data_IF_638902140017
#
_entry.id   IF_638902140017
#
_cell.length_a   1.000
_cell.length_b   1.000
_cell.length_c   1.000
_cell.angle_alpha   90.00
_cell.angle_beta   90.00
_cell.angle_gamma   90.00
#
_symmetry.space_group_name_H-M   'P 1'
#
loop_
_entity.id
_entity.type
_entity.pdbx_description
1 polymer ?
#
# COMPACT_ATOMS: atom_id res chain seq x y z
N UNK A 1 37.11 -0.25 29.24
CA UNK A 1 35.29 -0.23 29.63
C UNK A 1 34.65 0.41 30.81
N UNK A 2 35.23 -0.11 31.91
CA UNK A 2 35.15 0.40 32.98
C UNK A 2 35.41 2.46 32.78
N UNK A 3 35.63 3.19 32.72
CA UNK A 3 35.86 4.54 32.57
C UNK A 3 34.67 4.99 31.27
N UNK A 4 34.54 4.64 30.56
CA UNK A 4 33.44 5.60 30.04
C UNK A 4 31.79 5.28 30.67
N UNK A 5 31.33 3.88 31.00
CA UNK A 5 30.89 4.00 31.89
C UNK A 5 30.71 4.86 32.85
N UNK A 6 31.52 5.38 33.90
CA UNK A 6 31.55 6.55 35.15
C UNK A 6 31.34 7.89 34.04
N UNK A 7 32.11 8.27 33.12
CA UNK A 7 31.80 9.55 32.32
C UNK A 7 30.34 9.87 32.24
N UNK A 8 29.64 8.63 31.78
CA UNK A 8 28.24 8.70 31.31
C UNK A 8 27.31 8.93 32.22
N UNK A 9 27.50 8.41 33.79
CA UNK A 9 26.33 9.31 34.41
C UNK A 9 26.72 10.58 36.06
N UNK A 10 27.49 10.77 35.17
CA UNK A 10 28.01 12.13 35.48
C UNK A 10 27.24 13.08 34.69
N UNK A 11 27.00 13.10 33.22
CA UNK A 11 26.46 14.07 32.86
C UNK A 11 24.49 13.99 32.66
N UNK A 12 24.29 12.80 33.26
CA UNK A 12 23.15 12.48 33.88
C UNK A 12 22.11 13.01 34.97
N UNK A 13 22.72 13.41 35.98
CA UNK A 13 23.06 13.70 37.04
C UNK A 13 22.97 15.87 36.66
N UNK A 14 22.82 16.63 36.00
CA UNK A 14 23.24 17.97 36.39
C UNK A 14 22.19 18.58 35.31
N UNK A 15 20.85 17.78 34.74
CA UNK A 15 20.26 18.14 33.91
C UNK A 15 18.56 18.06 34.33
N UNK A 16 18.42 18.04 35.93
CA UNK A 16 17.15 17.91 36.55
C UNK A 16 16.71 18.93 37.40
N UNK A 17 16.35 20.18 37.03
CA UNK A 17 15.62 21.53 37.50
C UNK A 17 15.37 22.10 36.57
N UNK A 18 13.90 21.59 36.01
CA UNK A 18 12.79 21.83 35.73
C UNK A 18 11.54 21.32 36.70
N UNK A 19 10.35 22.67 36.52
CA UNK A 19 9.27 22.12 37.35
C UNK A 19 8.25 21.06 36.52
N UNK A 20 8.13 19.94 37.39
CA UNK A 20 6.88 19.30 36.81
C UNK A 20 5.27 20.00 36.53
N UNK A 21 5.14 20.31 35.55
CA UNK A 21 3.86 20.68 35.02
C UNK A 21 2.29 19.53 35.24
N UNK A 22 2.79 18.54 35.86
CA UNK A 22 1.49 17.68 35.83
C UNK A 22 1.12 17.63 37.98
N UNK A 23 0.45 18.26 38.00
CA UNK A 23 0.08 17.89 39.51
C UNK A 23 -1.07 16.99 39.01
N UNK A 24 -0.87 15.94 39.81
CA UNK A 24 -1.97 14.54 40.04
C UNK A 24 -3.42 15.38 40.10
N UNK A 25 -4.50 14.87 38.98
CA UNK A 25 -6.04 15.10 39.43
C UNK A 25 -6.07 14.23 40.88
N UNK A 26 -7.16 15.20 41.50
CA UNK A 26 -7.43 14.52 42.84
C UNK A 26 -8.97 13.85 42.58
N UNK A 27 -9.02 12.77 43.14
CA UNK A 27 -10.15 11.66 42.33
C UNK A 27 -10.71 11.67 43.80
N UNK A 28 -10.66 12.36 44.62
CA UNK A 28 -12.03 12.74 45.75
C UNK A 28 -13.61 13.54 45.49
N UNK A 29 -14.01 14.19 44.34
CA UNK A 29 -14.85 14.60 43.68
C UNK A 29 -16.05 13.56 43.70
N UNK A 30 -15.91 11.93 43.51
CA UNK A 30 -16.70 10.95 43.56
C UNK A 30 -17.52 10.18 44.69
N UNK A 31 -17.99 10.46 45.58
CA UNK A 31 -18.07 10.21 47.04
C UNK A 31 -19.13 11.20 47.55
N UNK A 32 -20.42 10.95 47.20
CA UNK A 32 -21.63 10.92 48.10
C UNK A 32 -23.03 11.88 47.31
N UNK A 33 -23.52 10.94 46.95
CA UNK A 33 -25.04 11.21 46.80
C UNK A 33 -26.06 9.82 46.66
N UNK A 34 -26.08 9.67 48.49
CA UNK A 34 -27.21 8.19 48.57
C UNK A 34 -28.76 8.87 48.57
N UNK A 35 -29.56 8.17 47.89
CA UNK A 35 -30.93 7.58 48.35
C UNK A 35 -31.71 9.06 49.23
N UNK A 36 -32.58 8.65 47.56
CA UNK A 36 -34.21 9.06 48.47
C UNK A 36 -34.97 7.72 46.93
N UNK A 37 -35.38 6.77 47.77
CA UNK A 37 -36.53 5.90 46.99
C UNK A 37 -37.86 7.48 46.59
N UNK A 38 -38.40 6.89 46.01
CA UNK A 38 -40.37 7.29 45.98
C UNK A 38 -40.85 5.92 44.95
N UNK A 39 -42.48 6.07 44.88
CA UNK A 39 -42.67 4.89 44.82
C UNK A 39 -42.92 4.63 43.53
N UNK A 40 -43.04 3.50 42.97
CA UNK A 40 -42.88 2.93 41.09
C UNK A 40 -44.45 3.21 40.80
N UNK A 41 -44.70 3.64 40.04
CA UNK A 41 -45.70 3.85 38.74
C UNK A 41 -45.36 2.91 37.98
N UNK A 42 -46.35 2.04 38.04
CA UNK A 42 -45.96 1.12 36.67
C UNK A 42 -46.33 1.58 35.05
N UNK A 43 -44.98 1.82 34.55
CA UNK A 43 -45.28 1.99 33.15
C UNK A 43 -45.49 0.67 32.04
N UNK A 44 -46.62 1.32 31.42
CA UNK A 44 -47.04 0.02 30.59
C UNK A 44 -45.92 -0.78 29.46
N UNK A 45 -45.55 -1.61 29.88
CA UNK A 45 -44.22 -2.51 29.43
C UNK A 45 -44.90 -2.34 27.59
N UNK A 46 -43.51 -1.41 27.33
CA UNK A 46 -43.18 -1.27 25.90
C UNK A 46 -43.37 -2.63 25.26
N UNK A 47 -44.05 -3.34 24.14
CA UNK A 47 -43.73 -4.75 23.50
C UNK A 47 -41.84 -4.47 22.92
N UNK A 48 -41.31 -5.81 23.23
CA UNK A 48 -39.71 -5.58 23.16
C UNK A 48 -39.43 -5.18 21.80
N UNK A 49 -39.12 -4.28 21.25
CA UNK A 49 -38.24 -4.07 19.79
C UNK A 49 -38.08 -5.53 19.37
N UNK A 50 -38.18 -5.80 18.25
CA UNK A 50 -38.02 -6.96 17.72
C UNK A 50 -36.47 -6.59 17.32
N UNK A 51 -35.24 -7.08 18.07
CA UNK A 51 -33.86 -7.40 17.82
C UNK A 51 -33.78 -7.40 16.16
N UNK A 52 -33.37 -6.42 15.32
CA UNK A 52 -33.11 -6.96 13.82
C UNK A 52 -32.44 -8.00 13.91
N UNK A 53 -32.54 -9.04 13.49
CA UNK A 53 -31.64 -9.95 13.89
C UNK A 53 -30.30 -10.49 12.77
N UNK A 54 -30.12 -9.00 12.28
CA UNK A 54 -29.03 -8.79 11.46
C UNK A 54 -28.53 -7.55 10.65
N UNK A 55 -28.44 -6.56 11.85
CA UNK A 55 -27.75 -4.93 11.04
C UNK A 55 -26.61 -5.17 10.02
N UNK A 56 -25.73 -6.39 10.40
CA UNK A 56 -24.97 -6.29 8.98
C UNK A 56 -25.73 -6.74 7.47
N UNK A 57 -26.57 -7.65 7.59
CA UNK A 57 -27.34 -7.88 6.05
C UNK A 57 -28.06 -6.61 6.08
N UNK A 58 -28.52 -6.02 6.95
CA UNK A 58 -29.31 -4.49 6.81
C UNK A 58 -28.59 -3.28 6.15
N UNK A 59 -27.36 -3.67 6.23
CA UNK A 59 -26.61 -2.30 5.35
C UNK A 59 -25.63 -2.84 4.30
N UNK A 60 -25.72 -4.20 3.64
CA UNK A 60 -25.60 -4.62 2.47
C UNK A 60 -26.31 -4.86 1.73
N UNK A 61 -27.77 -5.32 2.43
CA UNK A 61 -28.96 -5.38 1.20
C UNK A 61 -29.04 -4.25 0.29
N UNK A 62 -28.91 -4.92 -0.99
CA UNK A 62 -29.21 -4.24 -2.24
C UNK A 62 -27.80 -3.40 -2.93
N UNK A 63 -26.13 -4.07 -2.36
CA UNK A 63 -25.39 -3.65 -2.60
C UNK A 63 -24.68 -4.93 -3.54
N UNK A 64 -23.86 -4.49 -5.01
CA UNK A 64 -23.22 -5.38 -5.42
C UNK A 64 -22.22 -5.63 -4.71
N UNK A 65 -21.96 -7.34 -4.35
CA UNK A 65 -20.97 -8.08 -3.81
C UNK A 65 -19.62 -8.29 -4.66
N UNK A 66 -18.72 -8.14 -4.00
CA UNK A 66 -17.37 -7.96 -4.90
C UNK A 66 -16.52 -8.65 -3.94
N UNK A 67 -16.31 -9.90 -4.35
CA UNK A 67 -15.41 -11.20 -3.38
C UNK A 67 -14.12 -11.50 -3.96
N UNK A 68 -12.95 -11.76 -3.10
CA UNK A 68 -11.73 -12.14 -3.18
C UNK A 68 -11.22 -11.76 -2.05
N UNK A 69 -10.05 -11.33 -1.86
CA UNK A 69 -8.81 -11.31 -1.07
C UNK A 69 -9.43 -10.34 0.59
N UNK A 70 -10.47 -9.34 0.58
CA UNK A 70 -11.20 -8.33 0.76
C UNK A 70 -12.37 -8.73 -0.20
N UNK A 71 -13.65 -8.97 0.27
CA UNK A 71 -14.64 -8.60 0.02
C UNK A 71 -15.40 -6.84 0.07
N UNK A 72 -16.09 -6.52 -0.69
CA UNK A 72 -16.68 -5.41 -0.81
C UNK A 72 -18.06 -5.23 -1.00
N UNK A 73 -18.83 -4.03 -0.37
CA UNK A 73 -20.28 -4.00 -0.72
C UNK A 73 -20.58 -2.61 -1.25
N UNK A 74 -20.92 -2.79 -2.58
CA UNK A 74 -20.52 -1.52 -3.66
C UNK A 74 -22.69 -0.73 -3.48
N UNK A 75 -22.88 0.20 -3.08
CA UNK A 75 -24.32 0.76 -3.23
C UNK A 75 -23.68 1.62 -4.33
N UNK A 76 -24.22 1.40 -5.76
CA UNK A 76 -23.76 2.48 -6.84
C UNK A 76 -24.78 3.89 -6.72
N UNK A 77 -26.09 3.57 -6.07
CA UNK A 77 -27.17 4.38 -6.32
C UNK A 77 -26.74 5.55 -4.92
N UNK A 78 -26.00 5.58 -4.17
CA UNK A 78 -25.24 6.32 -3.31
C UNK A 78 -23.75 6.36 -3.55
N UNK A 79 -23.46 5.58 -3.98
CA UNK A 79 -21.69 6.24 -4.24
C UNK A 79 -20.79 5.53 -2.83
N UNK A 80 -21.69 4.80 -2.01
CA UNK A 80 -20.85 4.30 -1.36
C UNK A 80 -20.96 2.54 -1.23
N UNK A 81 -19.37 2.49 -0.14
CA UNK A 81 -18.58 1.40 -0.21
C UNK A 81 -18.25 0.93 0.63
N UNK A 82 -18.81 -0.47 1.17
CA UNK A 82 -18.38 -0.92 2.72
C UNK A 82 -17.60 -2.34 2.40
N UNK A 83 -16.36 -2.23 3.21
CA UNK A 83 -15.32 -3.46 3.23
C UNK A 83 -15.72 -4.62 4.64
N UNK A 84 -16.02 -5.80 4.22
CA UNK A 84 -15.80 -6.46 4.92
C UNK A 84 -14.64 -7.18 5.28
N UNK A 85 -14.29 -7.31 7.15
CA UNK A 85 -12.96 -8.07 7.40
C UNK A 85 -13.15 -8.90 8.31
N UNK A 86 -12.86 -9.80 8.10
CA UNK A 86 -13.15 -11.11 9.27
C UNK A 86 -12.28 -11.16 10.24
N UNK A 87 -12.34 -11.97 11.03
CA UNK A 87 -11.45 -12.29 12.41
C UNK A 87 -9.91 -12.66 11.70
N UNK A 88 -9.71 -13.19 10.67
CA UNK A 88 -8.35 -13.64 10.42
C UNK A 88 -7.59 -12.39 9.80
N UNK A 89 -8.48 -11.88 8.80
CA UNK A 89 -7.55 -11.08 8.46
C UNK A 89 -6.91 -9.91 9.50
N UNK A 90 -7.24 -9.85 10.68
CA UNK A 90 -6.56 -8.82 11.45
C UNK A 90 -5.55 -9.02 12.40
N UNK A 91 -4.12 -8.04 12.39
CA UNK A 91 -2.90 -8.52 12.46
C UNK A 91 -2.31 -9.24 11.39
N UNK A 92 -3.07 -9.60 10.35
CA UNK A 92 -1.87 -10.39 9.16
C UNK A 92 -1.70 -9.39 8.81
N UNK A 93 -0.59 -9.89 7.70
CA UNK A 93 0.63 -8.88 7.08
C UNK A 93 -0.14 -8.73 5.51
N UNK A 94 -0.04 -7.30 4.80
CA UNK A 94 -0.73 -7.55 3.31
C UNK A 94 0.39 -6.43 2.89
N UNK A 95 0.42 -6.24 1.18
CA UNK A 95 1.42 -5.15 0.28
C UNK A 95 0.07 -4.47 0.22
N UNK A 96 0.42 -3.26 -0.05
CA UNK A 96 -0.47 -1.75 -0.80
C UNK A 96 0.64 -1.88 -1.50
N UNK A 97 0.34 -1.44 -2.95
CA UNK A 97 0.44 -0.89 -4.38
C UNK A 97 -0.26 0.41 -4.53
N UNK A 98 0.83 1.50 -4.82
CA UNK A 98 -0.44 2.73 -5.46
C UNK A 98 0.16 3.28 -6.07
N UNK A 99 -0.23 3.18 -7.79
CA UNK A 99 -0.17 3.78 -8.90
C UNK A 99 -0.72 5.14 -9.45
N UNK A 100 -0.31 6.08 -9.24
CA UNK A 100 -1.06 6.96 -9.99
C UNK A 100 -1.41 6.86 -11.52
N UNK A 101 -2.36 6.62 -11.82
CA UNK A 101 -2.93 6.19 -13.30
C UNK A 101 -2.81 6.84 -14.66
N UNK A 102 -3.73 8.40 -14.00
CA UNK A 102 -3.86 9.29 -14.68
C UNK A 102 -2.54 10.64 -14.62
N UNK A 103 -2.21 11.61 -15.21
CA UNK A 103 -1.56 12.64 -15.02
C UNK A 103 -2.39 13.53 -15.25
N UNK A 104 -1.78 14.90 -15.44
CA UNK A 104 -2.19 16.75 -15.94
C UNK A 104 -1.21 16.88 -17.25
N UNK A 105 -1.23 15.62 -17.61
CA UNK A 105 0.47 15.85 -18.90
C UNK A 105 1.02 16.90 -19.16
N UNK A 106 1.02 18.00 -18.07
CA UNK A 106 2.32 18.90 -18.11
C UNK A 106 3.18 18.40 -17.00
N UNK A 107 2.62 19.00 -15.45
CA UNK A 107 3.69 18.57 -14.06
C UNK A 107 3.37 17.02 -13.37
N UNK A 108 2.31 16.23 -13.67
CA UNK A 108 2.38 15.31 -12.90
C UNK A 108 1.97 14.25 -14.17
N UNK A 109 3.37 12.94 -14.10
CA UNK A 109 2.76 11.87 -15.05
C UNK A 109 1.47 11.05 -14.35
N UNK A 110 0.98 10.75 -15.51
CA UNK A 110 -0.06 9.50 -15.46
C UNK A 110 1.12 8.29 -14.92
N UNK A 111 0.51 6.75 -14.79
CA UNK A 111 1.09 5.45 -14.88
C UNK A 111 2.46 5.55 -14.03
N UNK A 112 2.15 6.48 -12.80
CA UNK A 112 3.57 6.65 -12.02
C UNK A 112 2.97 5.98 -10.44
N UNK A 113 4.29 4.85 -10.28
CA UNK A 113 4.28 4.36 -9.21
C UNK A 113 4.33 5.44 -7.81
N UNK A 114 3.53 5.44 -7.17
CA UNK A 114 3.70 6.69 -6.12
C UNK A 114 3.68 6.04 -4.45
N UNK A 115 3.84 4.77 -4.31
CA UNK A 115 3.85 4.43 -3.04
C UNK A 115 3.69 2.59 -2.79
N UNK A 116 4.38 2.16 -2.26
CA UNK A 116 4.49 0.68 -1.57
C UNK A 116 4.57 0.74 -0.58
N UNK A 117 3.62 -0.13 0.43
CA UNK A 117 3.75 -0.64 2.11
C UNK A 117 3.65 -2.00 2.81
N UNK A 118 4.14 -2.48 3.11
CA UNK A 118 3.07 -3.60 3.86
C UNK A 118 2.32 -3.11 5.27
N UNK A 119 1.61 -3.90 5.21
CA UNK A 119 0.07 -3.23 5.76
C UNK A 119 -0.50 -4.14 7.25
N UNK A 120 -1.17 -3.77 7.74
CA UNK A 120 -2.40 -4.92 8.69
C UNK A 120 -3.66 -4.01 8.97
N UNK A 121 -4.40 -5.04 8.92
CA UNK A 121 -5.73 -3.87 10.22
C UNK A 121 -5.22 -4.40 11.27
N UNK A 122 -5.73 -3.59 12.41
CA UNK A 122 -5.62 -3.50 13.65
C UNK A 122 -7.04 -3.41 14.69
N UNK A 123 -7.97 -4.07 15.42
CA UNK A 123 -9.71 -3.65 15.81
C UNK A 123 -8.64 -3.44 17.36
N UNK A 124 -9.77 -2.29 17.51
CA UNK A 124 -9.29 -1.40 18.87
C UNK A 124 -11.12 -1.20 19.62
N UNK A 125 -11.28 -2.18 20.50
CA UNK A 125 -12.70 -2.07 20.38
C UNK A 125 -13.40 -1.76 19.03
N UNK A 126 -14.30 -0.38 18.94
CA UNK A 126 -14.90 -0.72 17.99
C UNK A 126 -14.47 0.71 16.61
N UNK A 127 -13.09 0.76 17.00
CA UNK A 127 -12.28 1.02 15.51
C UNK A 127 -11.40 0.36 15.14
N UNK A 128 -11.35 0.58 13.37
CA UNK A 128 -10.33 -0.25 12.78
C UNK A 128 -9.07 0.82 12.73
N UNK A 129 -7.93 0.11 12.43
CA UNK A 129 -6.61 0.95 12.03
C UNK A 129 -6.11 0.07 11.15
N UNK A 130 -5.71 0.93 9.98
CA UNK A 130 -5.28 1.08 8.46
C UNK A 130 -3.93 1.05 9.48
N UNK A 131 -2.93 0.41 9.18
CA UNK A 131 -1.32 0.37 9.62
C UNK A 131 -0.49 -0.37 9.06
N UNK A 132 1.03 0.85 8.54
CA UNK A 132 2.08 1.08 7.83
C UNK A 132 2.72 -0.18 8.95
N UNK A 133 3.48 -1.17 8.41
CA UNK A 133 4.25 -1.95 9.10
C UNK A 133 5.78 -1.23 8.72
N UNK A 134 6.57 -0.87 10.06
CA UNK A 134 7.73 -0.75 9.89
C UNK A 134 8.60 -1.77 9.51
N UNK A 135 8.95 -1.61 8.53
CA UNK A 135 10.07 -2.18 7.97
C UNK A 135 11.52 -2.10 8.12
N UNK A 136 12.26 -0.68 7.84
CA UNK A 136 13.39 -0.22 7.93
C UNK A 136 14.35 -0.35 8.98
N UNK A 137 13.60 -1.12 10.17
CA UNK A 137 14.36 -1.37 11.44
C UNK A 137 14.32 -2.84 11.62
N UNK A 138 15.24 -3.64 11.87
CA UNK A 138 14.59 -4.92 12.22
C UNK A 138 15.67 -5.39 13.20
N UNK A 139 14.79 -6.61 13.99
CA UNK A 139 15.99 -6.99 14.85
C UNK A 139 14.93 -8.58 15.07
N UNK A 140 15.50 -9.61 15.51
CA UNK A 140 15.40 -11.06 15.68
C UNK A 140 13.94 -10.91 17.17
N UNK A 141 12.64 -11.23 16.54
CA UNK A 141 11.37 -11.24 17.65
C UNK A 141 11.97 -11.55 19.29
N UNK A 142 12.74 -12.38 19.56
CA UNK A 142 12.71 -12.75 20.56
C UNK A 142 14.26 -12.18 21.54
N UNK A 143 14.46 -11.16 21.04
CA UNK A 143 15.34 -9.88 21.68
C UNK A 143 15.25 -9.13 21.96
N UNK A 144 15.82 -9.04 23.06
CA UNK A 144 15.55 -7.46 24.04
C UNK A 144 16.03 -6.26 23.23
N UNK A 145 16.57 -5.88 22.20
CA UNK A 145 16.66 -5.02 20.93
C UNK A 145 15.30 -5.19 20.15
N UNK A 146 14.71 -6.07 19.54
CA UNK A 146 13.21 -6.03 18.85
C UNK A 146 12.27 -5.60 20.41
N UNK A 147 12.18 -5.76 21.25
CA UNK A 147 11.72 -5.09 22.40
C UNK A 147 11.68 -3.53 22.62
N UNK A 148 13.40 -3.12 22.52
CA UNK A 148 13.42 -1.79 22.39
C UNK A 148 13.11 -1.00 21.01
N UNK A 149 13.52 -1.48 19.61
CA UNK A 149 12.66 -0.99 18.66
C UNK A 149 11.15 -0.87 18.89
N UNK A 150 10.52 -2.03 19.20
CA UNK A 150 9.03 -1.67 19.22
C UNK A 150 8.36 -0.87 20.28
N UNK A 151 9.16 -0.58 21.17
CA UNK A 151 8.87 0.95 22.08
C UNK A 151 9.53 2.17 21.51
N UNK A 152 10.83 2.43 20.82
CA UNK A 152 10.88 3.23 19.89
C UNK A 152 11.25 3.56 18.79
N UNK A 153 10.45 2.60 17.83
CA UNK A 153 9.99 3.08 16.42
C UNK A 153 8.93 2.09 16.46
N UNK A 154 7.69 3.12 16.23
CA UNK A 154 6.53 1.93 15.84
C UNK A 154 6.19 1.88 14.59
N UNK A 155 5.14 1.06 14.68
CA UNK A 155 4.39 1.36 13.61
C UNK A 155 3.27 2.72 12.89
N UNK A 156 3.03 3.06 11.43
CA UNK A 156 2.42 4.10 11.14
C UNK A 156 1.09 4.02 10.96
N UNK A 157 0.24 4.83 11.69
CA UNK A 157 -1.30 4.56 11.71
C UNK A 157 -1.78 5.57 10.37
N UNK A 158 -2.13 4.92 9.26
CA UNK A 158 -2.01 5.59 8.15
C UNK A 158 -4.09 6.18 8.20
N UNK A 159 -4.81 5.52 8.82
CA UNK A 159 -5.89 5.61 8.74
C UNK A 159 -6.72 4.94 9.65
N UNK A 160 -7.74 5.54 10.40
CA UNK A 160 -8.32 4.94 11.13
C UNK A 160 -10.11 5.30 11.06
N UNK A 161 -10.70 3.93 10.89
CA UNK A 161 -12.24 3.90 11.09
C UNK A 161 -13.37 3.31 11.57
N UNK A 162 -14.05 3.72 12.23
CA UNK A 162 -15.34 2.62 12.93
C UNK A 162 -15.96 1.63 12.40
N UNK A 163 -15.99 0.70 13.06
CA UNK A 163 -16.79 -0.77 12.73
C UNK A 163 -18.44 0.30 12.36
N UNK A 164 -18.67 -0.42 11.23
CA UNK A 164 -20.37 0.01 10.64
C UNK A 164 -21.13 -1.47 11.08
N UNK A 165 -22.19 -0.84 12.12
CA UNK A 165 -23.21 -2.58 12.37
C UNK A 165 -22.84 -2.89 13.32
N UNK A 166 -23.21 -4.24 13.50
CA UNK A 166 -22.79 -5.62 14.15
C UNK A 166 -22.12 -6.35 13.73
N UNK A 167 -21.31 -7.17 14.12
CA UNK A 167 -20.72 -8.19 13.69
C UNK A 167 -21.77 -9.28 12.71
N UNK A 168 -21.46 -10.07 11.62
CA UNK A 168 -21.83 -10.94 11.29
C UNK A 168 -21.91 -12.45 12.64
N UNK A 169 -22.76 -13.07 11.96
CA UNK A 169 -22.52 -14.98 12.45
C UNK A 169 -21.15 -15.27 13.06
N UNK A 170 -20.26 -14.97 11.92
CA UNK A 170 -18.92 -15.44 11.63
C UNK A 170 -17.80 -14.48 12.52
N UNK A 171 -18.72 -13.15 13.26
CA UNK A 171 -17.88 -12.34 13.77
C UNK A 171 -17.23 -10.95 13.02
N UNK A 172 -17.32 -11.30 10.78
CA UNK A 172 -17.07 -10.35 10.14
C UNK A 172 -17.69 -8.99 10.64
N UNK A 173 -17.03 -8.04 10.19
CA UNK A 173 -17.73 -6.34 10.26
C UNK A 173 -17.42 -5.41 9.08
N UNK A 174 -18.14 -4.86 9.24
CA UNK A 174 -18.07 -3.94 7.82
C UNK A 174 -17.51 -2.61 8.40
N UNK A 175 -16.87 -1.74 7.80
CA UNK A 175 -15.90 -0.91 7.42
C UNK A 175 -16.14 0.23 6.49
N UNK A 176 -16.72 1.16 6.76
CA UNK A 176 -16.83 2.46 5.89
C UNK A 176 -15.37 2.65 4.86
N UNK A 177 -15.12 1.94 3.50
CA UNK A 177 -14.18 1.49 2.24
C UNK A 177 -14.21 3.64 1.85
N UNK A 178 -15.08 3.93 2.42
CA UNK A 178 -14.99 5.44 1.30
C UNK A 178 -14.32 6.16 2.26
N UNK A 179 -14.32 6.03 3.77
CA UNK A 179 -13.16 6.97 4.81
C UNK A 179 -12.41 6.48 4.68
N UNK A 180 -11.93 4.71 4.61
CA UNK A 180 -10.66 4.78 5.07
C UNK A 180 -9.72 4.89 3.55
N UNK A 181 -10.02 4.96 2.34
CA UNK A 181 -9.27 5.19 0.76
C UNK A 181 -9.55 6.41 0.55
N UNK A 182 -10.69 6.90 0.72
CA UNK A 182 -10.84 8.57 -0.17
C UNK A 182 -10.42 9.38 0.78
N UNK A 183 -8.96 9.67 0.38
CA UNK A 183 -7.93 10.77 1.42
C UNK A 183 -6.77 11.08 0.65
N UNK A 184 -6.01 11.96 0.68
CA UNK A 184 -5.15 12.37 0.25
C UNK A 184 -3.80 11.89 0.54
N UNK A 185 -3.69 10.36 -0.05
CA UNK A 185 -3.07 9.32 -0.11
C UNK A 185 -1.22 9.95 -0.81
N UNK A 186 -1.70 10.78 -1.65
CA UNK A 186 -0.26 11.32 -2.23
C UNK A 186 0.44 12.31 -0.95
N UNK A 187 -0.24 12.53 -0.05
CA UNK A 187 0.07 14.03 0.32
C UNK A 187 0.40 15.15 -0.58
N UNK A 188 -0.17 15.30 -1.32
CA UNK A 188 -0.19 16.99 -2.28
C UNK A 188 -0.74 18.10 -1.75
N UNK A 189 -1.56 17.86 -0.83
CA UNK A 189 -2.07 18.87 -0.14
C UNK A 189 -1.43 19.38 0.73
N UNK A 190 -1.56 21.23 0.31
CA UNK A 190 -0.46 22.28 0.81
C UNK A 190 -1.29 23.55 0.33
N UNK A 191 -0.55 24.72 0.38
CA UNK A 191 -0.66 26.12 0.38
C UNK A 191 -1.67 26.27 -1.13
N UNK A 192 -1.23 25.47 -1.79
CA UNK A 192 -2.02 26.19 -3.63
C UNK A 192 -2.49 24.74 -3.68
N UNK A 193 -2.92 23.29 -3.23
CA UNK A 193 -3.59 22.49 -3.29
C UNK A 193 -4.02 22.11 -2.45
N UNK A 194 -5.25 21.44 -2.40
CA UNK A 194 -6.25 21.14 -1.11
C UNK A 194 -7.05 19.87 -1.31
N UNK A 195 -7.09 18.83 -0.85
CA UNK A 195 -7.76 17.56 -1.42
C UNK A 195 -9.53 18.05 -1.01
N UNK A 196 -10.26 17.36 -2.25
CA UNK A 196 -11.42 17.47 -2.30
C UNK A 196 -12.25 16.24 -2.69
N UNK A 197 -12.48 15.92 -1.00
CA UNK A 197 -13.09 15.11 -0.67
C UNK A 197 -14.99 14.82 -1.52
N UNK A 198 -15.17 16.13 -1.29
CA UNK A 198 -16.83 15.68 -2.27
C UNK A 198 -16.54 15.36 -3.77
N UNK A 199 -15.39 15.79 -4.53
CA UNK A 199 -15.69 15.36 -5.43
C UNK A 199 -14.74 14.05 -5.90
N UNK A 200 -14.37 13.50 -4.66
CA UNK A 200 -13.48 12.48 -4.92
C UNK A 200 -14.49 11.05 -4.69
N UNK A 201 -14.54 9.99 -5.13
CA UNK A 201 -14.88 8.95 -5.44
C UNK A 201 -13.81 7.45 -5.73
N UNK A 202 -15.04 5.74 -5.78
CA UNK A 202 -14.78 5.17 -6.11
C UNK A 202 -14.83 5.24 -7.55
N UNK A 203 -13.91 4.46 -8.18
CA UNK A 203 -14.52 4.05 -9.95
C UNK A 203 -14.47 2.92 -10.69
N UNK A 204 -13.65 2.46 -9.75
CA UNK A 204 -13.79 0.70 -9.85
C UNK A 204 -13.52 -0.55 -8.78
N UNK A 205 -14.06 -1.15 -8.36
CA UNK A 205 -13.76 -2.28 -7.95
C UNK A 205 -13.51 -3.51 -8.31
N UNK A 206 -12.50 -4.41 -8.19
CA UNK A 206 -12.27 -5.68 -8.43
C UNK A 206 -11.40 -6.43 -7.50
N UNK A 207 -12.10 -7.66 -7.23
CA UNK A 207 -11.34 -8.84 -5.66
C UNK A 207 -11.37 -9.88 -6.24
N UNK A 208 -9.93 -10.70 -6.05
CA UNK A 208 -9.79 -11.99 -6.53
C UNK A 208 -9.00 -12.69 -5.49
N UNK A 209 -8.43 -14.02 -5.44
CA UNK A 209 -8.29 -14.66 -4.12
C UNK A 209 -7.03 -14.09 -3.19
N UNK A 210 -5.75 -13.23 -4.50
CA UNK A 210 -4.52 -13.11 -3.63
C UNK A 210 -4.61 -11.36 -3.36
N UNK A 211 -5.89 -10.85 -4.47
CA UNK A 211 -5.24 -9.91 -4.56
C UNK A 211 -6.83 -8.35 -5.01
N UNK A 212 -6.86 -7.65 -4.18
CA UNK A 212 -8.08 -6.45 -4.28
C UNK A 212 -7.55 -4.87 -5.19
N UNK A 213 -8.15 -5.05 -6.30
CA UNK A 213 -7.94 -3.96 -6.93
C UNK A 213 -8.70 -2.45 -7.04
N UNK A 214 -8.42 -1.45 -6.49
CA UNK A 214 -9.53 -0.27 -6.27
C UNK A 214 -8.97 0.78 -7.29
N UNK A 215 -10.20 1.41 -7.85
CA UNK A 215 -9.71 2.36 -8.57
C UNK A 215 -9.95 3.78 -8.11
N UNK A 216 -9.81 4.74 -7.53
CA UNK A 216 -10.07 5.94 -7.09
C UNK A 216 -9.78 7.26 -8.18
N UNK A 217 -11.14 7.88 -8.21
CA UNK A 217 -10.76 9.33 -8.85
C UNK A 217 -10.63 10.39 -7.95
N UNK A 218 -9.57 11.13 -7.60
CA UNK A 218 -9.31 11.60 -6.59
C UNK A 218 -8.99 13.37 -7.03
N UNK A 219 -9.90 14.00 -6.21
CA UNK A 219 -9.83 15.56 -6.70
C UNK A 219 -9.51 16.49 -6.20
N UNK A 220 -8.92 17.33 -6.47
CA UNK A 220 -7.84 18.35 -5.77
C UNK A 220 -8.01 19.64 -6.42
N UNK A 221 -8.69 21.09 -5.52
CA UNK A 221 -8.62 22.29 -5.44
C UNK A 221 -7.50 22.89 -5.90
N UNK A 222 -7.38 23.72 -6.87
CA UNK A 222 -5.81 24.45 -6.58
C UNK A 222 -6.05 26.01 -6.84
N UNK A 223 -5.56 26.70 -6.24
CA UNK A 223 -5.52 28.40 -6.29
C UNK A 223 -4.20 29.09 -6.81
N UNK A 224 -3.98 29.46 -7.99
CA UNK A 224 -2.83 30.63 -8.27
C UNK A 224 -2.02 29.47 -9.20
N UNK A 225 -2.63 28.01 -9.28
CA UNK A 225 -1.66 26.98 -10.05
C UNK A 225 -2.38 26.90 -11.28
N UNK A 226 -1.08 27.20 -12.81
CA UNK A 226 -1.88 26.80 -13.49
C UNK A 226 -0.91 25.69 -14.54
N UNK A 227 -1.86 24.77 -15.37
CA UNK A 227 -1.61 23.59 -16.14
C UNK A 227 -1.90 23.79 -17.76
N UNK A 228 -1.42 23.84 -18.35
CA UNK A 228 -1.61 24.49 -19.86
C UNK A 228 -2.37 23.25 -20.56
N UNK A 229 -2.00 21.92 -19.92
CA UNK A 229 -2.72 20.79 -20.29
C UNK A 229 -4.12 20.51 -20.32
N UNK A 230 -4.63 21.42 -19.02
CA UNK A 230 -5.91 21.38 -18.28
C UNK A 230 -6.82 22.33 -18.92
N UNK A 231 -7.90 22.07 -19.41
CA UNK A 231 -8.96 23.02 -19.84
C UNK A 231 -9.23 23.83 -18.12
N UNK A 232 -9.57 23.76 -17.40
CA UNK A 232 -9.60 24.22 -16.10
C UNK A 232 -8.27 23.95 -15.19
N UNK A 233 -7.63 24.54 -14.81
CA UNK A 233 -6.35 23.88 -13.59
C UNK A 233 -6.83 24.29 -12.19
N UNK A 234 -8.10 25.12 -11.48
CA UNK A 234 -8.60 24.99 -10.55
C UNK A 234 -9.06 23.74 -10.24
N UNK A 235 -9.52 22.72 -10.79
CA UNK A 235 -9.75 21.19 -10.76
C UNK A 235 -9.30 20.57 -11.16
N UNK A 236 -8.46 19.69 -10.26
CA UNK A 236 -7.29 18.64 -10.74
C UNK A 236 -8.52 17.37 -10.38
N UNK A 237 -8.38 16.52 -11.67
CA UNK A 237 -8.53 14.44 -10.77
C UNK A 237 -7.60 13.96 -11.66
N UNK A 238 -6.73 12.83 -10.28
CA UNK A 238 -6.17 12.12 -10.53
C UNK A 238 -6.61 10.45 -10.25
N UNK A 239 -6.78 9.94 -11.20
CA UNK A 239 -7.18 8.14 -10.83
C UNK A 239 -5.76 7.49 -10.28
N UNK A 240 -6.05 7.00 -9.42
CA UNK A 240 -5.22 6.08 -8.59
C UNK A 240 -5.51 4.61 -8.30
N UNK A 241 -4.89 3.83 -8.51
CA UNK A 241 -5.14 2.36 -8.31
C UNK A 241 -4.27 1.93 -7.30
N UNK A 242 -5.28 1.63 -5.73
CA UNK A 242 -4.64 0.51 -5.16
C UNK A 242 -4.75 -0.85 -5.23
N UNK A 243 -3.78 -1.64 -5.39
CA UNK A 243 -3.62 -2.87 -5.38
C UNK A 243 -2.77 -3.63 -3.74
N UNK A 244 -3.98 -3.98 -3.43
CA UNK A 244 -4.24 -4.37 -1.79
C UNK A 244 -3.99 -5.87 -2.08
N UNK A 245 -2.57 -6.75 -1.97
CA UNK A 245 -2.25 -7.59 -2.04
C UNK A 245 -1.70 -9.17 -0.83
N UNK A 246 -1.95 -10.24 -0.71
CA UNK A 246 -1.65 -11.01 0.54
C UNK A 246 -0.06 -11.09 -0.17
N UNK A 247 1.04 -10.96 1.15
CA UNK A 247 2.31 -11.15 0.56
C UNK A 247 2.40 -12.46 0.07
N UNK A 248 3.22 -12.42 -0.60
CA UNK A 248 3.61 -14.17 -1.06
C UNK A 248 4.57 -14.87 -0.22
N UNK A 249 4.23 -16.08 -0.11
CA UNK A 249 5.63 -16.84 0.49
C UNK A 249 6.51 -17.41 -0.83
N UNK A 250 7.08 -16.46 -0.26
CA UNK A 250 8.81 -16.89 -1.34
C UNK A 250 9.69 -17.62 -0.33
N UNK A 251 10.58 -18.57 -1.57
CA UNK A 251 11.83 -19.57 -1.63
C UNK A 251 13.01 -18.37 -1.78
N UNK A 252 12.23 -17.22 -2.24
CA UNK A 252 13.26 -16.19 -2.48
C UNK A 252 14.63 -16.06 -1.72
N UNK A 253 16.00 -16.56 -2.26
CA UNK A 253 16.70 -16.08 -1.25
C UNK A 253 17.69 -14.57 -1.53
N UNK A 254 17.58 -13.65 -0.44
CA UNK A 254 18.28 -12.12 -0.56
C UNK A 254 20.05 -12.26 -1.15
N UNK A 255 19.82 -11.20 -1.55
CA UNK A 255 21.31 -11.18 -2.30
C UNK A 255 21.71 -9.65 -1.59
N UNK A 256 22.89 -9.84 -1.23
CA UNK A 256 23.53 -8.86 -0.57
C UNK A 256 24.12 -7.67 -1.86
N UNK A 257 24.00 -6.44 -1.26
CA UNK A 257 24.39 -5.67 -2.87
C UNK A 257 26.08 -5.65 -2.68
N UNK A 258 26.88 -5.76 -3.18
CA UNK A 258 27.79 -5.10 -3.72
C UNK A 258 28.71 -3.42 -4.18
N UNK A 259 28.95 -2.44 -3.69
CA UNK A 259 29.23 -1.13 -4.29
C UNK A 259 30.05 -1.17 -5.59
N UNK A 260 30.52 -2.26 -5.57
CA UNK A 260 31.45 -2.18 -7.06
C UNK A 260 30.13 -2.57 -8.21
N UNK A 261 29.03 -2.70 -7.77
CA UNK A 261 28.10 -2.66 -8.83
C UNK A 261 26.97 -1.84 -8.44
N UNK A 262 26.09 -1.19 -9.58
CA UNK A 262 25.07 -0.33 -8.94
C UNK A 262 23.63 -0.88 -9.47
N UNK A 263 22.91 -1.16 -8.28
CA UNK A 263 21.32 -1.82 -8.34
C UNK A 263 20.37 -0.95 -7.62
N UNK A 264 19.40 -1.09 -7.60
CA UNK A 264 18.36 -0.60 -7.18
C UNK A 264 17.94 -1.74 -5.62
N UNK A 265 17.71 -0.83 -4.32
CA UNK A 265 18.24 -1.71 -3.23
C UNK A 265 16.75 -1.64 -2.36
N UNK A 266 16.68 -2.51 -1.56
CA UNK A 266 15.95 -2.94 -0.29
C UNK A 266 16.99 -2.65 0.88
N UNK A 267 16.34 -1.71 1.61
CA UNK A 267 17.27 -0.90 2.86
C UNK A 267 16.83 -1.22 3.98
N UNK A 268 17.51 -1.74 5.25
CA UNK A 268 16.57 -1.52 5.93
C UNK A 268 17.77 -1.88 7.20
N UNK A 269 18.05 -1.27 8.49
CA UNK A 269 18.90 -1.59 9.96
C UNK A 269 18.29 -2.42 10.33
N UNK A 270 19.52 -3.27 10.64
CA UNK A 270 19.52 -4.39 11.45
C UNK A 270 20.40 -4.18 12.52
N UNK A 271 19.60 -4.96 14.60
CA UNK A 271 19.91 -4.29 15.61
C UNK A 271 20.01 -6.27 16.11
N UNK A 272 20.16 -6.88 15.39
CA UNK A 272 20.88 -8.09 15.70
C UNK A 272 21.91 -7.85 16.63
N UNK A 273 23.43 -7.25 16.10
CA UNK A 273 24.59 -7.07 16.57
C UNK A 273 25.00 -5.51 16.34
N UNK A 274 24.50 -4.89 17.83
CA UNK A 274 24.59 -3.44 18.08
C UNK A 274 26.14 -3.70 18.27
N UNK A 275 26.87 -4.30 18.19
CA UNK A 275 28.68 -3.71 17.53
C UNK A 275 29.27 -3.62 16.76
N UNK A 276 28.21 -3.77 15.19
CA UNK A 276 28.56 -3.90 14.23
C UNK A 276 29.38 -1.96 13.66
N UNK A 277 29.79 -2.52 12.82
CA UNK A 277 30.62 -0.75 12.13
C UNK A 277 29.14 0.06 11.78
N UNK A 278 28.79 -1.04 11.02
CA UNK A 278 27.16 -0.36 10.12
C UNK A 278 26.12 -1.02 10.40
N UNK A 279 25.16 -0.95 11.15
CA UNK A 279 23.69 -1.62 10.68
C UNK A 279 22.78 -1.85 9.36
N UNK A 280 23.30 -1.44 8.15
CA UNK A 280 22.60 -1.08 7.22
C UNK A 280 23.22 -2.62 6.52
N UNK A 281 21.56 -3.00 6.55
CA UNK A 281 22.15 -4.55 5.54
C UNK A 281 21.23 -4.00 3.81
N UNK A 282 21.36 -4.51 2.91
CA UNK A 282 21.47 -3.78 1.49
C UNK A 282 21.02 -5.03 0.64
N UNK A 283 19.78 -5.56 0.00
CA UNK A 283 19.75 -5.78 -0.86
C UNK A 283 19.70 -5.62 -2.16
N UNK A 284 20.00 -6.36 -3.19
CA UNK A 284 19.72 -6.02 -4.31
C UNK A 284 18.38 -6.44 -5.05
N UNK A 285 17.70 -5.48 -5.77
CA UNK A 285 16.31 -5.80 -5.86
C UNK A 285 16.43 -6.67 -7.25
N UNK A 286 16.06 -8.08 -7.55
CA UNK A 286 16.28 -8.75 -8.84
C UNK A 286 14.86 -9.52 -8.65
N UNK A 287 15.02 -9.84 -9.54
CA UNK A 287 13.87 -11.37 -10.63
C UNK A 287 13.86 -12.12 -9.98
N UNK A 288 13.34 -13.13 -9.27
CA UNK A 288 13.77 -14.61 -9.14
C UNK A 288 13.72 -15.60 -10.54
N UNK A 289 14.83 -16.07 -10.89
CA UNK A 289 15.21 -16.86 -11.60
C UNK A 289 15.70 -18.04 -11.19
N UNK A 290 15.10 -19.08 -11.26
CA UNK A 290 15.61 -20.32 -10.82
C UNK A 290 15.19 -21.03 -12.39
N UNK A 291 16.48 -22.11 -12.75
CA UNK A 291 16.53 -23.44 -13.92
C UNK A 291 15.16 -24.19 -13.61
N UNK A 292 14.77 -24.30 -14.37
CA UNK A 292 13.98 -25.74 -14.66
C UNK A 292 14.62 -26.66 -14.93
N UNK A 293 15.64 -26.68 -15.23
CA UNK A 293 16.79 -27.93 -15.43
C UNK A 293 17.82 -27.41 -14.87
N UNK A 294 18.56 -27.64 -13.54
CA UNK A 294 19.20 -26.93 -12.75
C UNK A 294 20.88 -27.63 -13.59
N UNK A 295 20.74 -28.77 -13.63
CA UNK A 295 21.75 -29.41 -14.24
C UNK A 295 22.37 -29.21 -15.66
N UNK A 296 21.31 -28.19 -16.47
CA UNK A 296 22.09 -27.88 -17.73
C UNK A 296 22.31 -26.52 -18.01
N UNK A 297 23.91 -26.10 -18.40
CA UNK A 297 24.19 -25.40 -18.94
C UNK A 297 23.58 -23.88 -19.18
N UNK A 298 22.46 -24.29 -19.66
CA UNK A 298 21.59 -23.49 -20.67
C UNK A 298 19.77 -23.94 -20.25
N UNK A 299 19.29 -23.43 -19.47
CA UNK A 299 17.47 -23.81 -19.50
C UNK A 299 16.57 -23.02 -19.21
N UNK A 300 15.65 -23.12 -19.59
CA UNK A 300 14.34 -21.98 -19.30
C UNK A 300 14.43 -21.53 -17.87
N UNK A 301 13.75 -20.88 -17.33
CA UNK A 301 13.35 -20.49 -16.14
C UNK A 301 11.99 -21.18 -15.69
N UNK A 302 11.80 -21.77 -14.22
CA UNK A 302 10.55 -21.96 -14.10
C UNK A 302 9.51 -21.60 -14.26
N UNK A 303 9.55 -19.46 -13.62
CA UNK A 303 8.63 -18.77 -13.98
C UNK A 303 9.49 -17.68 -14.88
N UNK A 304 9.11 -17.48 -16.17
CA UNK A 304 10.16 -16.13 -17.11
C UNK A 304 9.36 -14.78 -16.15
N UNK A 305 9.97 -13.81 -16.90
CA UNK A 305 9.69 -12.33 -17.13
C UNK A 305 8.98 -12.21 -17.76
N UNK A 306 7.70 -11.89 -17.10
CA UNK A 306 6.44 -11.67 -18.64
C UNK A 306 6.24 -10.18 -18.71
N UNK A 307 6.87 -9.22 -19.72
CA UNK A 307 6.11 -8.09 -20.00
C UNK A 307 4.78 -8.02 -21.11
N UNK A 308 3.75 -7.24 -20.59
CA UNK A 308 3.09 -6.78 -21.30
C UNK A 308 2.95 -5.52 -21.52
N UNK A 309 2.47 -5.84 -23.09
CA UNK A 309 2.22 -4.39 -24.07
C UNK A 309 1.07 -4.03 -23.80
N UNK A 310 1.46 -2.87 -23.38
CA UNK A 310 -0.50 -2.20 -23.34
C UNK A 310 -1.07 -1.66 -24.17
N UNK A 311 -2.17 -2.28 -24.44
CA UNK A 311 -2.96 -1.95 -25.61
C UNK A 311 -3.20 -0.53 -26.27
N UNK A 312 -2.81 0.77 -25.41
CA UNK A 312 -2.60 2.17 -25.50
C UNK A 312 -1.20 2.65 -26.44
N UNK A 313 -0.45 1.24 -27.07
CA UNK A 313 0.93 1.39 -27.44
C UNK A 313 0.18 1.59 -29.27
N UNK A 314 0.52 2.60 -29.96
CA UNK A 314 0.44 2.72 -31.21
C UNK A 314 1.13 1.07 -32.08
N UNK A 315 0.37 0.59 -32.42
CA UNK A 315 0.86 -0.68 -33.27
C UNK A 315 1.88 -0.80 -34.16
N UNK A 316 2.33 0.41 -34.91
CA UNK A 316 3.31 0.21 -35.17
C UNK A 316 4.72 0.15 -34.68
N UNK A 317 4.61 0.59 -33.23
CA UNK A 317 5.55 0.44 -32.08
C UNK A 317 5.69 -0.64 -31.27
N UNK A 318 4.95 -1.90 -31.43
CA UNK A 318 4.68 -2.56 -31.16
C UNK A 318 5.74 -3.63 -31.35
N UNK A 319 6.00 -4.14 -32.12
CA UNK A 319 7.17 -4.74 -33.14
C UNK A 319 8.33 -4.21 -32.35
N UNK A 320 8.58 -3.03 -33.06
CA UNK A 320 10.12 -2.59 -32.43
C UNK A 320 10.39 -2.51 -30.85
N UNK A 321 9.31 -2.33 -30.27
CA UNK A 321 9.24 -2.48 -28.20
C UNK A 321 9.45 -3.76 -27.81
N UNK A 322 8.90 -4.92 -28.91
CA UNK A 322 8.85 -6.64 -28.21
C UNK A 322 10.54 -6.89 -28.81
N UNK A 323 11.23 -6.51 -30.11
CA UNK A 323 12.01 -6.52 -30.03
C UNK A 323 13.67 -6.36 -29.55
N UNK A 324 13.38 -5.17 -28.95
CA UNK A 324 14.08 -4.07 -27.64
C UNK A 324 14.01 -4.80 -26.83
N UNK A 325 12.89 -5.10 -25.72
CA UNK A 325 12.68 -6.31 -24.90
C UNK A 325 13.46 -7.31 -25.09
N UNK A 326 13.09 -8.29 -26.08
CA UNK A 326 13.66 -9.40 -26.55
C UNK A 326 15.14 -9.64 -26.48
N UNK A 327 15.59 -9.12 -26.60
CA UNK A 327 17.45 -8.51 -26.90
C UNK A 327 17.76 -9.03 -25.40
N UNK A 328 17.19 -8.78 -24.57
CA UNK A 328 17.82 -8.78 -23.32
C UNK A 328 17.74 -10.44 -22.67
N UNK A 329 17.64 -11.46 -23.96
CA UNK A 329 17.69 -12.52 -23.36
C UNK A 329 19.09 -13.03 -24.07
N UNK A 330 19.61 -12.46 -24.64
CA UNK A 330 21.01 -12.53 -24.93
C UNK A 330 21.77 -12.45 -23.64
N UNK A 331 21.53 -11.43 -22.65
CA UNK A 331 22.85 -11.52 -21.35
C UNK A 331 21.84 -12.63 -20.79
N UNK A 332 20.52 -12.90 -20.47
CA UNK A 332 20.05 -13.74 -19.78
C UNK A 332 20.93 -15.22 -20.64
N UNK A 333 20.82 -15.32 -21.70
CA UNK A 333 21.94 -16.73 -21.94
C UNK A 333 23.22 -16.98 -21.71
N UNK A 334 23.71 -15.63 -21.78
CA UNK A 334 24.91 -15.68 -21.23
C UNK A 334 25.72 -16.12 -19.70
N UNK A 335 24.35 -16.29 -19.05
CA UNK A 335 24.43 -16.66 -17.60
C UNK A 335 23.76 -17.68 -17.80
N UNK A 336 23.11 -18.65 -18.73
CA UNK A 336 22.17 -20.22 -18.44
C UNK A 336 21.00 -19.44 -18.65
N UNK A 337 20.14 -18.90 -18.79
CA UNK A 337 18.86 -18.73 -18.52
C UNK A 337 18.53 -18.41 -19.94
N UNK A 338 17.78 -19.11 -21.02
CA UNK A 338 16.86 -19.20 -22.41
C UNK A 338 15.32 -19.02 -21.93
N UNK A 339 14.94 -18.01 -22.96
CA UNK A 339 13.86 -17.32 -23.10
C UNK A 339 13.84 -17.10 -21.11
N UNK A 340 14.43 -16.24 -20.51
CA UNK A 340 14.36 -15.46 -19.39
C UNK A 340 13.00 -14.60 -19.33
N UNK A 341 13.42 -13.47 -20.43
CA UNK A 341 12.35 -12.56 -21.20
C UNK A 341 11.16 -12.84 -21.52
N UNK A 342 10.05 -13.08 -21.86
CA UNK A 342 8.46 -13.21 -23.04
C UNK A 342 7.75 -11.59 -22.97
N UNK A 343 7.70 -11.54 -24.37
CA UNK A 343 6.96 -10.37 -24.56
C UNK A 343 5.53 -10.68 -25.05
N UNK A 344 4.61 -10.25 -24.14
CA UNK A 344 2.93 -10.41 -24.47
C UNK A 344 2.09 -9.10 -25.11
N UNK A 345 1.12 -9.46 -25.60
CA UNK A 345 0.22 -8.32 -25.95
C UNK A 345 -0.88 -8.25 -25.20
N UNK A 346 -0.96 -7.29 -24.32
CA UNK A 346 -2.70 -6.87 -24.06
C UNK A 346 -4.00 -7.18 -24.76
N UNK A 347 -4.84 -7.78 -24.85
CA UNK A 347 -5.98 -7.68 -25.25
C UNK A 347 -6.85 -6.98 -24.87
N UNK A 348 -7.53 -6.33 -26.28
CA UNK A 348 -8.52 -5.25 -26.54
C UNK A 348 -9.17 -5.53 -25.22
N UNK A 349 -9.79 -6.51 -25.30
CA UNK A 349 -11.06 -6.34 -23.87
C UNK A 349 -10.99 -7.42 -22.61
N UNK A 350 -9.33 -7.06 -22.51
CA UNK A 350 -9.23 -7.30 -21.20
C UNK A 350 -9.63 -7.28 -19.93
N UNK A 351 -9.60 -8.14 -19.26
CA UNK A 351 -10.66 -7.87 -18.06
C UNK A 351 -10.00 -7.87 -16.53
N UNK A 352 -8.30 -7.13 -16.61
CA UNK A 352 -7.58 -6.37 -15.81
C UNK A 352 -7.13 -5.54 -16.10
N UNK A 353 -6.80 -4.83 -15.35
CA UNK A 353 -6.15 -3.55 -15.46
C UNK A 353 -4.30 -3.61 -15.67
N UNK A 354 -3.84 -2.99 -16.76
CA UNK A 354 -2.39 -2.65 -16.52
C UNK A 354 -1.50 -2.15 -14.97
N UNK A 355 -2.43 -1.66 -14.07
CA UNK A 355 -1.72 -1.70 -12.87
C UNK A 355 -2.02 -2.14 -11.74
N UNK A 356 -2.77 -3.23 -12.24
CA UNK A 356 -2.48 -4.46 -11.32
C UNK A 356 -1.57 -5.27 -11.50
N UNK A 357 -0.54 -6.10 -10.43
CA UNK A 357 0.92 -5.94 -9.73
C UNK A 357 0.84 -7.43 -10.42
N UNK A 358 -0.25 -8.15 -11.01
CA UNK A 358 -0.01 -9.74 -11.54
C UNK A 358 0.65 -9.43 -12.78
N UNK A 359 0.90 -8.12 -13.55
CA UNK A 359 1.01 -7.96 -14.84
C UNK A 359 1.85 -7.34 -14.68
N UNK A 360 3.02 -7.20 -14.90
CA UNK A 360 4.02 -6.52 -15.21
C UNK A 360 3.96 -5.66 -16.83
N UNK A 361 3.71 -4.09 -16.83
CA UNK A 361 3.29 -3.97 -18.17
C UNK A 361 4.39 -2.55 -19.10
N UNK A 362 4.64 -3.04 -20.05
CA UNK A 362 4.92 -1.60 -21.17
C UNK A 362 3.54 -0.58 -21.20
N UNK A 363 3.66 0.36 -20.75
CA UNK A 363 2.95 1.64 -20.93
C UNK A 363 3.08 2.72 -21.78
N UNK A 364 2.05 3.21 -22.74
CA UNK A 364 2.30 4.25 -23.14
C UNK A 364 1.81 5.38 -22.49
N UNK A 365 3.00 6.31 -22.89
CA UNK A 365 2.06 8.00 -21.50
C UNK A 365 2.56 8.90 -23.01
N UNK A 366 1.65 9.82 -23.18
CA UNK A 366 1.04 10.72 -24.17
C UNK A 366 1.61 12.02 -22.82
N UNK A 367 2.90 12.83 -22.53
CA UNK A 367 2.93 14.58 -22.50
C UNK A 367 3.96 15.05 -23.13
N UNK A 368 3.01 16.41 -23.35
CA UNK A 368 3.37 17.17 -24.77
C UNK A 368 5.17 17.73 -24.62
N UNK A 369 5.88 17.67 -25.26
CA UNK A 369 7.06 18.10 -25.14
C UNK A 369 8.07 17.26 -24.47
N UNK A 370 8.31 16.32 -23.84
CA UNK A 370 8.49 15.45 -23.01
C UNK A 370 8.85 14.58 -23.52
N UNK A 371 10.49 13.96 -23.95
CA UNK A 371 10.66 12.74 -24.08
C UNK A 371 11.15 12.05 -22.84
N UNK A 372 9.97 11.03 -22.57
CA UNK A 372 10.79 10.33 -21.68
C UNK A 372 10.83 8.89 -21.89
N UNK A 373 11.71 7.90 -20.83
CA UNK A 373 11.85 6.59 -20.67
C UNK A 373 11.84 6.10 -18.96
N UNK A 374 10.93 5.39 -18.64
CA UNK A 374 11.08 5.23 -17.35
C UNK A 374 10.45 3.86 -16.66
N UNK A 375 11.38 2.77 -16.31
CA UNK A 375 11.55 1.63 -15.55
C UNK A 375 11.63 1.29 -14.29
N UNK A 376 10.16 1.72 -13.66
CA UNK A 376 10.37 1.17 -12.05
C UNK A 376 10.19 -0.13 -11.84
N UNK A 377 10.48 -0.40 -10.80
CA UNK A 377 9.90 -2.02 -10.51
C UNK A 377 9.82 -1.82 -8.79
N UNK A 378 8.60 -3.06 -8.11
CA UNK A 378 8.27 -2.84 -7.18
C UNK A 378 8.88 -4.21 -6.43
N UNK A 379 9.63 -4.14 -5.91
CA UNK A 379 10.33 -5.54 -4.39
C UNK A 379 9.86 -5.64 -3.36
N UNK A 380 10.01 -6.95 -2.50
CA UNK A 380 9.50 -7.27 -1.51
C UNK A 380 10.07 -6.51 -0.75
N UNK A 381 9.99 -5.88 0.00
CA UNK A 381 10.51 -4.89 1.15
C UNK A 381 11.35 -5.94 2.01
N UNK A 382 11.23 -6.76 2.15
CA UNK A 382 11.89 -7.63 3.42
C UNK A 382 13.20 -8.66 2.31
N UNK A 383 13.11 -8.78 1.12
CA UNK A 383 13.64 -9.67 0.68
C UNK A 383 14.49 -9.19 -0.45
N UNK A 384 14.01 -8.24 -1.28
CA UNK A 384 14.68 -7.54 -2.56
C UNK A 384 14.07 -8.31 -3.50
N UNK A 385 13.01 -9.07 -3.73
CA UNK A 385 12.23 -9.88 -4.98
C UNK A 385 11.74 -8.97 -5.74
N UNK A 386 11.70 -8.60 -6.90
CA UNK A 386 11.03 -8.18 -7.89
C UNK A 386 9.39 -8.68 -8.20
N UNK A 387 8.39 -8.47 -7.68
CA UNK A 387 7.49 -8.97 -8.20
C UNK A 387 6.36 -8.11 -8.95
N UNK A 388 6.64 -6.98 -9.58
CA UNK A 388 6.22 -6.24 -10.46
C UNK A 388 6.96 -5.06 -10.94
N UNK A 389 6.86 -4.75 -12.77
CA UNK A 389 7.31 -3.49 -12.72
C UNK A 389 6.77 -2.71 -14.10
N UNK A 390 6.81 -1.48 -14.48
CA UNK A 390 5.95 -0.92 -15.15
C UNK A 390 6.73 0.10 -15.56
N UNK A 391 6.94 -0.37 -16.81
CA UNK A 391 7.83 0.65 -17.63
C UNK A 391 6.93 1.78 -18.29
N UNK A 392 7.27 2.68 -18.58
CA UNK A 392 6.67 3.67 -19.29
C UNK A 392 7.63 4.60 -20.18
N UNK A 393 6.89 4.26 -21.08
CA UNK A 393 7.28 5.23 -22.61
C UNK A 393 6.33 6.32 -23.03
N UNK A 394 7.53 7.19 -23.16
CA UNK A 394 6.80 8.55 -23.72
C UNK A 394 6.48 8.76 -25.03
N UNK A 395 5.25 8.53 -25.84
CA UNK A 395 5.32 9.16 -27.07
C UNK A 395 6.20 10.31 -28.16
N UNK A 396 5.88 11.37 -27.13
CA UNK A 396 7.03 12.19 -27.87
C UNK A 396 8.35 12.01 -27.66
N UNK A 397 8.94 11.10 -27.32
CA UNK A 397 10.26 10.32 -27.37
C UNK A 397 10.37 10.15 -28.79
N UNK A 398 9.52 9.63 -29.62
CA UNK A 398 9.68 9.20 -30.64
C UNK A 398 9.54 10.44 -32.05
N UNK A 399 9.43 11.37 -31.36
CA UNK A 399 8.89 12.92 -32.00
C UNK A 399 10.32 13.68 -32.23
N UNK A 400 11.16 13.39 -31.61
CA UNK A 400 12.75 13.71 -31.29
C UNK A 400 13.71 12.77 -32.10
#
# INVERSE_FOLDING_TARGET
>A
MKTIVAKLFILISLGLLMPNPYKPLDIDFLKDKTQKKEPSKKTPETPPKKQNPNAFESIIKGADKVEGLFTFYIHNDRNQVFMELTPEQFNELYMVNITRETGDGAMRHGVSMQGEFPFYFKKIGNVIQFIEKNVKFRSEDNAETAKALKNQIPDSIIRSVKVVGEPDENGSILIDANKLFIFDIAGMSGQRIQFDKTNSFFKKIKSFDLNSELQLDLNYRTKGVYVYTLADSRNITYTYHYSLSALPESNYSPRVADDRVGHFLTLYQDYNDILTESPYVRYINRWDLQKKYPGKSLSEPIKPIVFWLENTIPKKFRDPITEGVLAWNEAFEAIGFKNAIVVKQMPDDADWDPADIRYSTIRWLIQPGVGIGVGPSRANPFTGEIYDADIRIGGDYFRF
#
